data_IF_216811802438
#
_entry.id   IF_216811802438
#
_cell.length_a   1.000
_cell.length_b   1.000
_cell.length_c   1.000
_cell.angle_alpha   90.00
_cell.angle_beta   90.00
_cell.angle_gamma   90.00
#
_symmetry.space_group_name_H-M   'P 1'
#
loop_
_entity.id
_entity.type
_entity.pdbx_description
1 polymer ?
#
# COMPACT_ATOMS: atom_id res chain seq x y z
N UNK A 1 16.58 -6.91 7.42
CA UNK A 1 15.40 -7.10 7.35
C UNK A 1 14.89 -6.36 6.11
N UNK A 2 14.53 -6.70 5.00
CA UNK A 2 13.96 -6.60 3.66
C UNK A 2 12.49 -6.28 3.89
N UNK A 3 12.60 -4.30 3.95
CA UNK A 3 11.37 -3.94 4.29
C UNK A 3 10.53 -4.16 2.80
N UNK A 4 9.14 -4.73 2.87
CA UNK A 4 8.12 -5.07 1.75
C UNK A 4 7.13 -3.49 1.78
N UNK A 5 6.76 -3.34 0.59
CA UNK A 5 5.76 -2.42 0.47
C UNK A 5 4.23 -2.86 0.42
N UNK A 6 3.61 -3.15 0.61
CA UNK A 6 2.50 -3.04 0.62
C UNK A 6 1.45 -2.25 -0.47
N UNK A 7 0.80 -2.67 -1.24
CA UNK A 7 -0.10 -1.71 -2.75
C UNK A 7 -1.17 -1.88 -2.49
N UNK A 8 -1.99 -1.59 -2.07
CA UNK A 8 -3.86 -1.43 -2.02
C UNK A 8 -4.26 -1.02 -3.04
N UNK A 9 -4.95 -1.55 -3.74
CA UNK A 9 -5.60 -1.35 -5.00
C UNK A 9 -7.05 -1.27 -5.49
N UNK A 10 -7.57 -0.64 -3.84
CA UNK A 10 -9.27 -0.88 -4.48
C UNK A 10 -9.66 0.26 -4.82
N UNK A 11 -10.66 0.37 -5.74
CA UNK A 11 -11.05 1.41 -7.16
C UNK A 11 -10.48 1.94 -7.77
N UNK A 12 -8.94 1.77 -8.43
CA UNK A 12 -8.59 1.60 -9.21
C UNK A 12 -8.53 1.03 -11.00
N UNK A 13 -8.64 1.91 -11.58
CA UNK A 13 -8.65 1.20 -12.61
C UNK A 13 -7.24 0.48 -13.59
N UNK A 14 -7.60 -0.48 -13.92
CA UNK A 14 -6.22 -1.34 -14.28
C UNK A 14 -5.26 -1.01 -14.64
N UNK A 15 -5.32 0.02 -15.32
CA UNK A 15 -4.32 0.58 -16.04
C UNK A 15 -3.32 1.58 -14.92
N UNK A 16 -3.98 2.40 -14.15
CA UNK A 16 -3.09 3.07 -13.44
C UNK A 16 -2.71 2.29 -12.09
N UNK A 17 -3.11 0.86 -11.79
CA UNK A 17 -2.83 0.02 -11.07
C UNK A 17 -1.11 -0.67 -11.39
N UNK A 18 -1.71 -0.87 -13.15
CA UNK A 18 -0.22 -1.62 -13.63
C UNK A 18 0.75 -0.51 -13.85
N UNK A 19 0.44 0.85 -14.25
CA UNK A 19 1.46 1.83 -14.18
C UNK A 19 2.37 1.85 -13.19
N UNK A 20 1.56 1.93 -11.50
CA UNK A 20 1.98 2.40 -10.76
C UNK A 20 3.07 1.19 -9.56
N UNK A 21 2.04 -0.24 -10.50
CA UNK A 21 3.31 -1.04 -9.94
C UNK A 21 4.18 -1.15 -10.98
N UNK A 22 4.11 -0.99 -11.73
CA UNK A 22 5.47 -1.26 -12.74
C UNK A 22 6.20 -0.02 -12.79
N UNK A 23 6.05 1.01 -11.87
CA UNK A 23 7.08 2.25 -11.73
C UNK A 23 7.64 1.49 -10.12
N UNK A 24 6.68 1.00 -9.39
CA UNK A 24 7.39 -0.06 -8.04
C UNK A 24 8.05 -1.15 -8.05
N UNK A 25 7.40 -1.86 -9.25
CA UNK A 25 8.54 -3.06 -9.68
C UNK A 25 9.83 -2.39 -10.29
N UNK A 26 9.96 -1.29 -11.01
CA UNK A 26 11.70 -1.03 -10.39
C UNK A 26 12.06 -0.79 -9.09
N UNK A 27 11.83 -0.84 -8.02
CA UNK A 27 12.28 -0.76 -6.94
C UNK A 27 12.27 -1.97 -6.71
N UNK A 28 12.10 -3.37 -7.37
CA UNK A 28 12.62 -4.47 -7.31
C UNK A 28 12.27 -5.41 -5.67
N UNK A 29 11.50 -6.52 -6.26
CA UNK A 29 10.60 -7.67 -5.32
C UNK A 29 10.56 -6.96 -3.83
N UNK A 30 10.43 -5.77 -3.49
CA UNK A 30 9.99 -5.18 -2.57
C UNK A 30 8.70 -4.80 -2.73
N UNK A 31 7.53 -4.81 -3.37
CA UNK A 31 6.18 -4.29 -3.33
C UNK A 31 5.01 -6.24 -3.57
N UNK A 32 4.27 -5.62 -2.80
CA UNK A 32 3.31 -6.61 -3.04
C UNK A 32 1.78 -6.05 -2.82
N UNK A 33 1.26 -6.77 -4.28
CA UNK A 33 -0.03 -6.15 -4.58
C UNK A 33 -0.92 -6.80 -3.92
N UNK A 34 -2.17 -6.07 -3.11
CA UNK A 34 -3.63 -6.36 -2.23
C UNK A 34 -4.89 -6.32 -2.94
N UNK A 35 -5.56 -6.49 -3.31
CA UNK A 35 -6.88 -6.63 -3.45
C UNK A 35 -7.97 -6.95 -2.52
N UNK A 36 -7.28 -6.65 -1.41
CA UNK A 36 -8.03 -6.80 0.08
C UNK A 36 -7.64 -6.57 1.42
N UNK A 37 -8.33 -5.46 1.94
CA UNK A 37 -7.71 -4.96 3.56
C UNK A 37 -7.70 -5.98 4.66
N UNK A 38 -7.99 -6.87 4.58
CA UNK A 38 -8.19 -8.01 5.64
C UNK A 38 -6.55 -8.71 5.60
N UNK A 39 -6.26 -9.08 3.98
CA UNK A 39 -4.75 -9.28 3.51
C UNK A 39 -3.89 -8.63 4.10
N UNK A 40 -4.02 -7.74 3.61
CA UNK A 40 -2.88 -6.73 3.62
C UNK A 40 -2.38 -6.46 5.44
N UNK A 41 -4.24 -6.24 6.52
CA UNK A 41 -3.37 -6.31 7.89
C UNK A 41 -3.00 -7.41 8.35
N UNK A 42 -3.17 -8.17 7.91
CA UNK A 42 -2.36 -9.90 8.68
C UNK A 42 -0.76 -9.68 8.19
N UNK A 43 -0.75 -9.50 6.85
CA UNK A 43 1.08 -9.20 6.89
C UNK A 43 1.28 -7.94 7.08
N UNK A 44 0.69 -7.26 7.63
CA UNK A 44 1.31 -6.11 8.32
C UNK A 44 1.68 -6.60 9.51
N UNK A 45 0.31 -7.43 10.28
CA UNK A 45 0.44 -8.42 11.80
C UNK A 45 1.40 -8.84 11.87
N UNK A 46 2.10 -9.01 10.72
CA UNK A 46 2.87 -10.50 10.91
C UNK A 46 4.68 -9.69 10.52
N UNK A 47 4.58 -8.39 10.38
CA UNK A 47 5.77 -7.64 10.38
C UNK A 47 6.37 -7.85 9.09
N UNK A 48 5.71 -8.11 7.90
CA UNK A 48 6.32 -7.66 6.34
C UNK A 48 6.16 -6.81 5.94
N UNK A 49 5.26 -5.53 6.51
CA UNK A 49 4.84 -4.65 5.70
C UNK A 49 5.39 -2.79 6.28
N UNK A 50 6.16 -2.11 5.89
CA UNK A 50 6.49 -1.26 6.60
C UNK A 50 5.46 0.20 5.76
N UNK A 51 5.57 0.12 4.10
CA UNK A 51 4.29 1.43 4.10
C UNK A 51 3.46 0.82 3.28
N UNK A 52 2.09 0.98 2.79
CA UNK A 52 1.01 0.40 2.45
C UNK A 52 0.99 2.32 1.46
N UNK A 53 0.78 1.80 0.34
CA UNK A 53 0.32 2.61 -0.58
C UNK A 53 -1.41 2.49 -0.80
N UNK A 54 -2.03 3.59 -0.69
CA UNK A 54 -3.30 4.06 -1.24
C UNK A 54 -3.81 4.50 -2.29
N UNK A 55 -4.78 4.15 -3.00
CA UNK A 55 -5.31 4.83 -4.17
C UNK A 55 -6.22 6.21 -4.09
N UNK A 56 -6.73 6.26 -2.91
CA UNK A 56 -7.64 7.13 -2.50
C UNK A 56 -7.55 6.79 -0.75
N UNK A 57 -8.38 7.50 -0.12
CA UNK A 57 -8.12 7.99 1.33
C UNK A 57 -9.54 6.65 2.07
N UNK A 58 -10.35 6.62 0.79
CA UNK A 58 -11.74 5.72 1.23
C UNK A 58 -11.41 4.15 0.90
N UNK A 59 -9.92 3.73 0.32
CA UNK A 59 -9.09 2.72 0.04
C UNK A 59 -9.44 1.15 1.90
N UNK A 60 -9.04 2.41 2.68
CA UNK A 60 -8.85 2.09 3.81
C UNK A 60 -9.78 2.34 4.76
N UNK A 61 -11.00 1.73 5.56
CA UNK A 61 -11.68 2.61 6.99
C UNK A 61 -10.78 2.83 8.04
N UNK A 62 -11.48 3.71 8.59
CA UNK A 62 -10.59 4.52 9.87
C UNK A 62 -10.33 3.34 10.95
N UNK A 63 -10.47 2.07 10.88
CA UNK A 63 -10.29 1.13 11.84
C UNK A 63 -9.01 0.49 11.17
N UNK A 64 -8.97 0.50 9.54
CA UNK A 64 -7.74 -0.37 9.55
C UNK A 64 -6.85 0.42 9.24
N UNK A 65 -6.62 2.20 8.69
CA UNK A 65 -6.12 3.02 9.27
C UNK A 65 -5.14 3.08 10.40
N UNK A 66 -6.00 3.01 11.71
CA UNK A 66 -5.79 2.90 13.33
C UNK A 66 -4.92 1.48 12.82
N UNK A 67 -5.53 0.75 12.96
CA UNK A 67 -4.55 -1.17 12.86
C UNK A 67 -3.38 -0.77 12.41
N UNK A 68 -3.47 -0.08 11.25
CA UNK A 68 -1.76 0.48 10.66
C UNK A 68 -1.19 1.44 11.35
N UNK A 69 -1.31 2.18 11.63
CA UNK A 69 -0.95 3.49 12.98
C UNK A 69 0.04 2.65 13.88
N UNK A 70 -1.27 1.72 14.31
CA UNK A 70 -0.61 0.81 15.62
C UNK A 70 0.41 0.15 15.62
N UNK A 71 0.74 -0.68 14.49
CA UNK A 71 1.75 -1.27 13.93
C UNK A 71 3.01 -0.75 13.38
N UNK A 72 3.04 0.97 13.19
CA UNK A 72 4.13 1.65 12.79
C UNK A 72 4.05 1.76 11.18
N UNK A 73 3.04 0.98 10.59
CA UNK A 73 2.88 0.88 8.97
C UNK A 73 2.98 2.43 8.51
N UNK A 74 3.40 2.64 8.01
CA UNK A 74 2.64 4.19 7.18
C UNK A 74 1.89 4.19 5.78
N UNK A 75 1.07 4.76 6.10
CA UNK A 75 0.13 5.01 5.16
C UNK A 75 -0.16 5.62 3.85
N UNK A 76 0.45 6.18 2.65
CA UNK A 76 0.75 6.75 2.00
C UNK A 76 -0.04 6.73 0.57
N UNK A 77 -0.53 8.15 0.16
CA UNK A 77 -1.50 7.81 -0.79
C UNK A 77 -0.93 8.00 -2.37
N UNK A 78 -1.35 8.00 -3.24
CA UNK A 78 -0.54 7.53 -4.30
C UNK A 78 -0.33 8.53 -5.28
N UNK A 79 -1.42 9.95 -5.01
CA UNK A 79 -1.81 10.88 -5.69
C UNK A 79 -1.04 11.85 -4.78
N UNK A 80 -0.88 11.50 -3.51
CA UNK A 80 0.23 12.91 -2.84
C UNK A 80 1.89 12.90 -3.69
N UNK A 81 2.11 11.24 -3.89
CA UNK A 81 3.20 11.19 -4.67
C UNK A 81 3.62 11.71 -6.20
N UNK A 82 2.54 11.86 -6.69
CA UNK A 82 2.59 12.90 -7.86
C UNK A 82 2.58 13.81 -8.10
N UNK A 83 2.59 14.86 -6.52
CA UNK A 83 2.55 15.96 -6.37
C UNK A 83 4.16 16.76 -6.22
N UNK A 84 4.61 15.32 -5.82
CA UNK A 84 6.37 15.72 -5.40
C UNK A 84 7.18 15.26 -6.52
N UNK A 85 6.68 14.97 -7.45
CA UNK A 85 7.73 14.98 -9.12
C UNK A 85 7.46 15.68 -10.04
#
# INVERSE_FOLDING_TARGET
>A
MTAKVGILTIGMDRITVENTIDKLTQFGNYAVKYSNVERLLNDAKAGRLTHVLISHEDAIDQKARKELSDLKVLVINIRDLNRII
#
